data_IF_638156678005
#
_entry.id   IF_638156678005
#
_cell.length_a   1.000
_cell.length_b   1.000
_cell.length_c   1.000
_cell.angle_alpha   90.00
_cell.angle_beta   90.00
_cell.angle_gamma   90.00
#
_symmetry.space_group_name_H-M   'P 1'
#
loop_
_entity.id
_entity.type
_entity.pdbx_description
1 polymer ?
#
# COMPACT_ATOMS: atom_id res chain seq x y z
N UNK A 1 -23.70 24.21 -31.32
CA UNK A 1 -23.79 25.10 -29.88
C UNK A 1 -21.72 25.05 -29.51
N UNK A 2 -21.07 26.02 -28.92
CA UNK A 2 -19.88 25.96 -28.71
C UNK A 2 -19.75 24.94 -27.68
N UNK A 3 -18.73 24.34 -28.06
CA UNK A 3 -17.85 23.18 -26.45
C UNK A 3 -17.45 24.20 -25.26
N UNK A 4 -18.05 24.00 -24.11
CA UNK A 4 -17.43 25.06 -23.03
C UNK A 4 -16.09 24.11 -22.65
N UNK A 5 -15.03 25.61 -22.62
CA UNK A 5 -13.51 25.24 -22.18
C UNK A 5 -14.01 25.20 -21.03
N UNK A 6 -13.93 24.33 -20.23
CA UNK A 6 -13.38 24.39 -18.49
C UNK A 6 -11.71 24.15 -18.13
N UNK A 7 -11.88 25.37 -17.51
CA UNK A 7 -10.13 25.96 -17.07
C UNK A 7 -10.05 25.14 -15.54
N UNK A 8 -9.14 24.16 -15.46
CA UNK A 8 -9.15 23.43 -14.45
C UNK A 8 -8.52 24.32 -13.18
N UNK A 9 -9.02 25.37 -12.83
CA UNK A 9 -7.89 26.47 -11.50
C UNK A 9 -7.91 26.05 -10.24
N UNK A 10 -8.63 24.47 -9.83
CA UNK A 10 -8.61 23.65 -8.52
C UNK A 10 -7.23 22.63 -8.51
N UNK A 11 -6.82 22.74 -9.78
CA UNK A 11 -6.07 21.75 -9.88
C UNK A 11 -4.86 21.19 -8.59
N UNK A 12 -4.27 22.23 -8.07
CA UNK A 12 -3.46 21.74 -6.51
C UNK A 12 -4.10 21.37 -5.27
N UNK A 13 -5.54 21.80 -4.89
CA UNK A 13 -6.34 21.38 -4.01
C UNK A 13 -6.82 19.86 -4.45
N UNK A 14 -7.22 19.46 -5.47
CA UNK A 14 -7.79 18.69 -6.21
C UNK A 14 -6.37 17.28 -5.86
N UNK A 15 -5.10 17.63 -6.20
CA UNK A 15 -4.23 17.01 -6.48
C UNK A 15 -4.12 16.41 -4.56
N UNK A 16 -3.83 17.88 -3.76
CA UNK A 16 -3.91 17.76 -2.21
C UNK A 16 -4.70 16.89 -1.54
N UNK A 17 -5.96 16.83 -1.87
CA UNK A 17 -7.04 15.59 -2.13
C UNK A 17 -6.85 14.21 -2.23
N UNK A 18 -6.08 14.16 -3.44
CA UNK A 18 -5.96 12.69 -3.57
C UNK A 18 -4.63 12.11 -2.77
N UNK A 19 -3.23 13.09 -2.14
CA UNK A 19 -2.40 12.46 -1.80
C UNK A 19 -2.94 12.37 -0.50
N UNK A 20 -3.53 13.05 0.32
CA UNK A 20 -4.66 12.81 1.44
C UNK A 20 -5.46 11.33 1.90
N UNK A 21 -5.92 10.85 0.17
CA UNK A 21 -6.95 10.15 0.54
C UNK A 21 -5.85 9.12 0.34
N UNK A 22 -4.81 9.09 0.06
CA UNK A 22 -3.64 7.75 0.11
C UNK A 22 -2.70 7.48 0.89
N UNK A 23 -2.79 8.70 1.65
CA UNK A 23 -1.13 8.60 2.65
C UNK A 23 -1.52 7.67 3.73
N UNK A 24 -0.76 6.48 3.81
CA UNK A 24 -1.28 5.71 5.25
C UNK A 24 0.83 5.52 5.27
N UNK A 25 0.35 5.87 6.80
CA UNK A 25 1.93 5.99 7.92
C UNK A 25 1.51 4.78 9.00
N UNK A 26 2.30 3.75 8.67
CA UNK A 26 2.25 2.49 9.81
C UNK A 26 3.64 2.15 10.51
N UNK A 27 3.70 1.72 11.65
CA UNK A 27 4.85 1.52 12.58
C UNK A 27 4.88 0.07 12.48
N UNK A 28 6.52 -0.32 12.21
CA UNK A 28 6.50 -1.58 12.11
C UNK A 28 7.70 -2.04 13.09
N UNK A 29 6.94 -2.93 14.30
CA UNK A 29 8.06 -2.97 15.71
C UNK A 29 9.48 -3.45 15.11
N UNK A 30 10.30 -3.00 15.74
CA UNK A 30 11.72 -3.38 15.21
C UNK A 30 11.61 -4.83 15.56
N UNK A 31 11.31 -5.95 16.54
CA UNK A 31 11.40 -7.22 17.05
C UNK A 31 10.71 -7.83 15.98
N UNK A 32 9.58 -7.48 15.06
CA UNK A 32 9.03 -8.34 13.76
C UNK A 32 9.84 -7.81 13.07
N UNK A 33 10.33 -6.51 12.51
CA UNK A 33 11.24 -6.88 11.17
C UNK A 33 12.68 -7.60 11.44
N UNK A 34 13.12 -8.53 12.76
CA UNK A 34 14.21 -9.63 12.98
C UNK A 34 13.88 -10.67 12.62
N UNK A 35 12.28 -10.80 12.84
CA UNK A 35 11.62 -12.27 12.29
C UNK A 35 11.42 -12.05 10.95
N UNK A 36 11.52 -11.39 10.13
CA UNK A 36 11.03 -11.51 8.65
C UNK A 36 12.33 -12.01 7.73
N UNK A 37 13.11 -12.26 8.20
CA UNK A 37 14.27 -13.28 7.53
C UNK A 37 13.44 -14.61 8.08
N UNK A 38 14.11 -15.42 6.75
CA UNK A 38 13.75 -16.94 7.35
C UNK A 38 15.18 -17.83 7.57
N UNK A 39 14.79 -18.27 8.50
CA UNK A 39 15.88 -19.43 8.89
C UNK A 39 16.33 -20.61 7.94
N UNK A 40 18.05 -20.46 7.67
CA UNK A 40 18.09 -21.74 6.97
C UNK A 40 17.15 -22.68 6.67
N UNK A 41 16.72 -23.29 5.98
CA UNK A 41 15.93 -24.63 5.78
C UNK A 41 16.96 -26.04 5.54
N UNK A 42 17.30 -26.33 5.99
CA UNK A 42 17.62 -28.09 5.39
C UNK A 42 16.55 -29.24 4.32
N UNK A 43 15.52 -28.40 4.20
CA UNK A 43 14.74 -29.46 3.65
C UNK A 43 15.26 -29.26 1.84
N UNK A 44 14.69 -29.89 1.12
CA UNK A 44 14.62 -30.22 -0.39
C UNK A 44 13.93 -29.16 -1.11
N UNK A 45 14.19 -28.44 -2.16
CA UNK A 45 13.48 -27.51 -2.62
C UNK A 45 13.71 -25.75 -3.20
N UNK A 46 13.17 -24.87 -3.42
CA UNK A 46 13.32 -23.55 -3.42
C UNK A 46 13.43 -22.96 -2.00
N UNK A 47 14.63 -22.89 -1.46
CA UNK A 47 14.92 -21.73 -0.18
C UNK A 47 14.00 -20.59 -0.08
N UNK A 48 13.44 -20.38 1.18
CA UNK A 48 12.74 -19.16 1.37
C UNK A 48 13.09 -17.96 1.76
N UNK A 49 13.31 -17.14 1.38
CA UNK A 49 14.00 -15.91 2.02
C UNK A 49 12.86 -14.97 2.82
N UNK A 50 11.81 -14.95 3.07
CA UNK A 50 11.12 -14.75 3.65
C UNK A 50 10.36 -15.25 4.91
N UNK A 51 10.37 -15.36 5.80
CA UNK A 51 9.52 -15.69 7.21
C UNK A 51 7.26 -15.57 6.68
N UNK A 52 6.92 -16.29 7.17
CA UNK A 52 5.27 -16.25 6.74
C UNK A 52 4.85 -14.89 7.63
N UNK A 53 5.30 -14.31 9.02
CA UNK A 53 4.92 -13.08 9.17
C UNK A 53 5.40 -11.77 8.36
N UNK A 54 6.26 -12.20 7.60
CA UNK A 54 6.83 -10.75 6.79
C UNK A 54 5.51 -10.80 5.47
N UNK A 55 5.38 -11.86 5.04
CA UNK A 55 4.38 -12.20 3.99
C UNK A 55 2.89 -12.15 4.32
N UNK A 56 2.24 -12.41 5.35
CA UNK A 56 1.56 -11.75 5.44
C UNK A 56 1.48 -10.26 6.03
N UNK A 57 2.03 -10.20 6.39
CA UNK A 57 1.81 -8.34 7.44
C UNK A 57 2.18 -7.64 5.50
N UNK A 58 3.14 -7.73 4.44
CA UNK A 58 2.72 -7.24 3.01
C UNK A 58 1.41 -7.34 2.43
N UNK A 59 0.94 -8.61 2.79
CA UNK A 59 -0.48 -8.70 2.35
C UNK A 59 -1.22 -8.15 2.99
N UNK A 60 -1.55 -8.30 4.33
CA UNK A 60 -2.63 -6.85 4.92
C UNK A 60 -2.20 -5.79 4.41
N UNK A 61 -0.67 -5.02 4.17
CA UNK A 61 -0.95 -3.51 3.73
C UNK A 61 -1.32 -3.61 2.63
N UNK A 62 -1.30 -4.26 1.60
CA UNK A 62 -1.52 -4.43 0.18
C UNK A 62 -3.23 -4.56 0.36
N UNK A 63 -3.92 -5.37 1.09
CA UNK A 63 -5.26 -5.23 1.27
C UNK A 63 -5.55 -3.88 1.84
N UNK A 64 -5.02 -3.08 2.81
CA UNK A 64 -5.22 -1.64 3.70
C UNK A 64 -5.26 -0.78 2.76
N UNK A 65 -4.08 -0.40 1.44
CA UNK A 65 -3.60 0.28 0.44
C UNK A 65 -5.08 0.12 -0.24
N UNK A 66 -5.64 -0.97 -0.91
CA UNK A 66 -6.25 -1.13 -1.51
C UNK A 66 -7.86 -0.81 -0.83
N UNK A 67 -8.61 -1.08 0.19
CA UNK A 67 -9.40 -0.80 1.01
C UNK A 67 -9.51 0.98 0.52
N UNK A 68 -8.30 1.89 1.12
CA UNK A 68 -8.43 2.66 0.74
C UNK A 68 -8.58 3.53 -0.22
N UNK A 69 -7.74 2.73 -1.32
CA UNK A 69 -7.89 3.46 -2.44
C UNK A 69 -9.44 3.45 -3.37
N UNK A 70 -9.55 2.44 -2.82
CA UNK A 70 -10.86 2.11 -3.74
C UNK A 70 -12.47 2.78 -2.84
N UNK A 71 -12.66 2.90 -1.84
CA UNK A 71 -13.60 3.76 -0.99
C UNK A 71 -13.62 5.03 -1.88
N UNK A 72 -12.36 5.70 -2.44
CA UNK A 72 -12.30 6.72 -3.90
C UNK A 72 -13.48 6.42 -4.95
N UNK A 73 -13.61 5.40 -5.25
CA UNK A 73 -13.66 4.70 -6.17
C UNK A 73 -15.52 4.68 -6.64
N UNK A 74 -16.12 4.48 -4.87
CA UNK A 74 -17.65 4.75 -5.07
C UNK A 74 -18.17 6.22 -4.92
N UNK A 75 -17.97 7.05 -5.81
CA UNK A 75 -18.33 8.35 -6.15
C UNK A 75 -18.96 8.98 -6.97
#
# INVERSE_FOLDING_TARGET
>A
MPKPRYKTTNWKQYNKALINRGSLIFWIDEEAIREWKQSKQKKRGRPRFFSDLAITTALMMKHLFNAVTNSARIH
#
